data_IF_367109550888
#
_entry.id   IF_367109550888
#
_cell.length_a   1.000
_cell.length_b   1.000
_cell.length_c   1.000
_cell.angle_alpha   90.00
_cell.angle_beta   90.00
_cell.angle_gamma   90.00
#
_symmetry.space_group_name_H-M   'P 1'
#
loop_
_entity.id
_entity.type
_entity.pdbx_description
1 polymer ?
#
# COMPACT_ATOMS: atom_id res chain seq x y z
N UNK A 1 90.38 -1.13 -14.19
CA UNK A 1 89.54 0.49 -14.02
C UNK A 1 87.95 -0.23 -12.85
N UNK A 2 88.09 -0.12 -11.66
CA UNK A 2 86.98 -0.59 -11.11
C UNK A 2 85.84 0.58 -10.53
N UNK A 3 85.07 1.04 -11.20
CA UNK A 3 84.68 2.12 -10.57
C UNK A 3 83.29 1.36 -9.77
N UNK A 4 83.37 2.08 -8.11
CA UNK A 4 82.11 1.37 -7.14
C UNK A 4 81.14 2.09 -7.61
N UNK A 5 80.07 1.43 -7.00
CA UNK A 5 78.54 1.86 -7.55
C UNK A 5 77.83 1.93 -6.20
N UNK A 6 77.69 3.49 -5.98
CA UNK A 6 77.32 3.90 -4.65
C UNK A 6 75.63 3.58 -4.35
N UNK A 7 75.23 2.79 -3.69
CA UNK A 7 73.67 2.18 -3.45
C UNK A 7 73.28 3.34 -2.61
N UNK A 8 72.81 4.85 -2.51
CA UNK A 8 72.19 5.83 -1.71
C UNK A 8 71.04 5.13 -1.70
N UNK A 9 70.44 4.60 -0.11
CA UNK A 9 69.25 4.74 0.65
C UNK A 9 68.34 5.52 0.86
N UNK A 10 67.88 5.16 0.52
CA UNK A 10 66.61 6.53 0.43
C UNK A 10 65.73 6.03 1.52
N UNK A 11 65.66 6.53 2.91
CA UNK A 11 65.38 6.91 4.18
C UNK A 11 64.01 7.07 3.51
N UNK A 12 62.72 6.68 3.23
CA UNK A 12 61.38 7.18 3.18
C UNK A 12 60.95 7.08 4.69
N UNK A 13 60.59 8.10 5.30
CA UNK A 13 60.05 8.67 6.32
C UNK A 13 58.28 7.86 6.28
N UNK A 14 58.15 7.03 7.54
CA UNK A 14 57.52 6.09 7.78
C UNK A 14 56.02 7.05 8.23
N UNK A 15 56.05 8.25 8.78
CA UNK A 15 54.90 8.89 8.69
C UNK A 15 54.06 9.30 7.26
N UNK A 16 55.16 9.89 6.49
CA UNK A 16 54.10 10.36 5.14
C UNK A 16 53.58 9.65 4.13
N UNK A 17 53.82 8.08 4.43
CA UNK A 17 53.82 6.98 3.31
C UNK A 17 52.04 6.49 4.41
N UNK A 18 51.80 6.61 5.58
CA UNK A 18 51.04 6.51 6.40
C UNK A 18 49.43 7.58 6.50
N UNK A 19 49.94 8.95 6.01
CA UNK A 19 49.52 9.78 5.93
C UNK A 19 48.41 9.64 4.32
N UNK A 20 49.66 9.56 3.20
CA UNK A 20 48.98 8.92 1.69
C UNK A 20 48.29 7.86 1.61
N UNK A 21 48.44 6.51 2.16
CA UNK A 21 47.34 5.36 2.41
C UNK A 21 45.82 5.62 3.12
N UNK A 22 45.90 7.33 4.56
CA UNK A 22 44.51 7.62 4.78
C UNK A 22 44.26 8.14 4.12
N UNK A 23 44.81 9.24 3.09
CA UNK A 23 43.94 9.96 2.31
C UNK A 23 43.33 8.88 1.07
N UNK A 24 44.40 7.98 0.53
CA UNK A 24 43.38 7.44 -0.36
C UNK A 24 42.76 6.69 0.09
N UNK A 25 42.40 6.09 1.03
CA UNK A 25 41.56 5.09 1.87
C UNK A 25 40.01 5.93 1.76
N UNK A 26 40.36 7.39 2.49
CA UNK A 26 39.24 8.13 2.81
C UNK A 26 38.56 8.83 1.00
N UNK A 27 39.46 8.85 0.42
CA UNK A 27 38.91 9.07 -0.94
C UNK A 27 38.62 7.82 -2.06
N UNK A 28 38.75 6.50 -1.67
CA UNK A 28 38.32 5.20 -2.26
C UNK A 28 36.31 5.29 -1.54
N UNK A 29 36.64 5.56 -0.35
CA UNK A 29 34.94 5.66 0.27
C UNK A 29 34.25 6.63 -0.41
N UNK A 30 34.39 7.98 -0.88
CA UNK A 30 33.70 9.25 -1.41
C UNK A 30 33.63 8.91 -2.44
N UNK A 31 33.81 7.40 -3.36
CA UNK A 31 33.71 7.33 -4.55
C UNK A 31 32.52 6.28 -4.84
N UNK A 32 31.75 5.56 -3.93
CA UNK A 32 30.56 5.51 -4.06
C UNK A 32 29.59 6.02 -4.63
N UNK A 33 29.10 5.70 -5.76
CA UNK A 33 28.29 6.36 -6.52
C UNK A 33 26.89 6.22 -5.55
N UNK A 34 26.62 7.62 -5.24
CA UNK A 34 24.92 7.38 -4.62
C UNK A 34 24.17 7.89 -6.08
N UNK A 35 23.86 6.21 -6.28
CA UNK A 35 22.87 6.45 -7.22
C UNK A 35 21.45 6.86 -6.13
N UNK A 36 21.28 8.25 -7.05
CA UNK A 36 19.87 9.17 -6.19
C UNK A 36 18.74 7.95 -7.01
N UNK A 37 18.55 7.41 -6.13
CA UNK A 37 17.33 6.58 -6.41
C UNK A 37 16.08 7.91 -6.47
N UNK A 38 15.82 8.08 -7.94
CA UNK A 38 14.83 9.00 -8.24
C UNK A 38 14.18 8.57 -7.68
N UNK A 39 13.12 9.12 -6.86
CA UNK A 39 12.35 8.37 -5.79
C UNK A 39 10.93 8.96 -6.84
N UNK A 40 10.74 7.82 -7.44
CA UNK A 40 9.12 8.11 -8.47
C UNK A 40 7.74 8.53 -7.77
N UNK A 41 7.41 9.78 -7.91
CA UNK A 41 6.49 10.57 -7.78
C UNK A 41 5.03 9.20 -7.50
N UNK A 42 4.09 9.09 -6.34
CA UNK A 42 2.96 8.89 -6.44
C UNK A 42 2.26 9.11 -7.56
N UNK A 43 1.23 8.82 -8.14
CA UNK A 43 0.03 9.37 -9.12
C UNK A 43 -1.10 9.80 -8.17
N UNK A 44 -0.88 11.36 -8.42
CA UNK A 44 -2.30 12.29 -7.68
C UNK A 44 -3.46 11.31 -7.72
N UNK A 45 -4.64 10.89 -7.12
CA UNK A 45 -5.44 10.49 -7.42
C UNK A 45 -6.82 11.20 -7.42
N UNK A 46 -6.49 12.32 -6.68
CA UNK A 46 -7.74 13.30 -6.56
C UNK A 46 -8.84 12.76 -5.84
N UNK A 47 -10.19 12.71 -5.93
CA UNK A 47 -11.06 12.44 -5.03
C UNK A 47 -11.67 11.06 -5.56
N UNK A 48 -11.11 10.21 -6.01
CA UNK A 48 -10.81 9.05 -6.44
C UNK A 48 -9.92 8.35 -5.18
N UNK A 49 -9.10 9.25 -4.37
CA UNK A 49 -8.62 8.11 -3.22
C UNK A 49 -9.56 7.95 -2.69
N UNK A 50 -10.27 8.67 -2.23
CA UNK A 50 -11.62 8.05 -0.94
C UNK A 50 -12.50 7.01 -1.24
N UNK A 51 -12.10 6.40 -2.35
CA UNK A 51 -13.08 5.20 -2.89
C UNK A 51 -11.58 4.03 -3.01
N UNK A 52 -12.84 3.05 -2.27
CA UNK A 52 -11.81 1.50 -2.43
C UNK A 52 -12.25 1.19 -3.54
N UNK A 53 -13.43 1.04 -3.79
CA UNK A 53 -14.08 0.54 -5.15
C UNK A 53 -14.77 1.85 -6.27
N UNK A 54 -14.23 1.65 -7.16
CA UNK A 54 -15.27 2.87 -8.22
C UNK A 54 -14.80 2.03 -9.54
N UNK A 55 -16.15 1.81 -9.63
CA UNK A 55 -16.35 1.39 -11.32
C UNK A 55 -17.15 2.23 -12.41
N UNK A 56 -16.99 2.69 -13.65
CA UNK A 56 -17.36 3.43 -14.28
C UNK A 56 -18.71 3.34 -15.14
N UNK A 57 -19.17 2.00 -14.77
CA UNK A 57 -20.29 1.59 -15.98
C UNK A 57 -21.33 0.95 -14.83
N UNK A 58 -21.14 0.23 -13.99
CA UNK A 58 -21.36 -0.76 -12.72
C UNK A 58 -20.97 -0.92 -11.68
N UNK A 59 -20.76 -1.34 -10.66
CA UNK A 59 -19.97 -2.47 -9.66
C UNK A 59 -20.90 -3.12 -8.85
N UNK A 60 -20.47 -4.45 -9.25
CA UNK A 60 -21.05 -5.93 -8.69
C UNK A 60 -20.46 -6.37 -7.46
N UNK A 61 -20.89 -6.01 -6.09
CA UNK A 61 -20.00 -7.27 -5.32
C UNK A 61 -21.25 -7.87 -4.38
N UNK A 62 -20.34 -9.07 -4.59
CA UNK A 62 -21.47 -10.60 -4.36
C UNK A 62 -20.27 -11.38 -3.12
N UNK A 63 -21.25 -11.79 -2.47
CA UNK A 63 -20.59 -12.11 -0.64
C UNK A 63 -18.97 -11.71 -0.34
N UNK A 64 -18.88 -10.00 -1.15
CA UNK A 64 -17.53 -9.63 -1.15
C UNK A 64 -17.72 -8.68 0.34
N UNK A 65 -16.27 -8.65 1.25
CA UNK A 65 -16.21 -7.69 2.09
C UNK A 65 -15.56 -6.09 1.74
N UNK A 66 -15.70 -4.83 1.99
CA UNK A 66 -15.53 -4.12 1.75
C UNK A 66 -15.16 -2.72 2.58
N UNK A 67 -14.17 -2.27 3.35
CA UNK A 67 -13.60 -1.78 3.96
C UNK A 67 -13.24 0.00 3.42
N UNK A 68 -14.15 0.84 3.62
CA UNK A 68 -14.01 1.81 2.29
C UNK A 68 -14.85 2.48 1.80
N UNK A 69 -15.08 3.06 0.48
CA UNK A 69 -15.99 4.22 0.07
C UNK A 69 -16.08 2.95 -1.09
N UNK A 70 -17.52 2.73 -1.85
CA UNK A 70 -17.84 2.40 -3.12
C UNK A 70 -18.63 2.86 -4.14
N UNK A 71 -18.86 2.90 -5.33
CA UNK A 71 -19.13 3.86 -6.09
C UNK A 71 -18.60 3.90 -6.99
N UNK A 72 -20.33 4.60 -8.28
CA UNK A 72 -20.45 3.80 -9.62
C UNK A 72 -21.44 4.81 -10.22
N UNK A 73 -20.96 6.15 -11.06
CA UNK A 73 -21.46 6.88 -11.89
C UNK A 73 -23.24 6.42 -11.97
N UNK A 74 -23.22 5.01 -12.88
CA UNK A 74 -24.59 4.50 -13.31
C UNK A 74 -25.16 3.48 -11.59
N UNK A 75 -24.47 2.81 -11.31
CA UNK A 75 -25.15 1.52 -10.54
C UNK A 75 -24.04 0.68 -9.59
N UNK A 76 -24.75 0.70 -8.32
CA UNK A 76 -23.72 -0.35 -7.46
C UNK A 76 -24.73 -1.09 -6.88
N UNK A 77 -24.54 -2.68 -7.45
CA UNK A 77 -25.39 -3.49 -6.78
C UNK A 77 -24.84 -4.72 -5.34
N UNK A 78 -25.14 -4.60 -4.45
CA UNK A 78 -24.81 -5.76 -3.26
C UNK A 78 -25.33 -7.11 -3.13
N UNK A 79 -25.24 -8.47 -2.85
CA UNK A 79 -25.43 -9.40 -3.35
C UNK A 79 -24.56 -9.55 -1.94
N UNK A 80 -25.47 -10.23 -0.78
CA UNK A 80 -25.23 -10.71 0.33
C UNK A 80 -23.30 -9.51 0.87
N UNK A 81 -23.11 -8.86 -0.13
CA UNK A 81 -21.64 -8.04 0.49
C UNK A 81 -22.00 -7.00 1.36
N UNK A 82 -20.78 -6.60 1.99
CA UNK A 82 -20.58 -5.80 3.54
C UNK A 82 -19.88 -4.54 2.45
N UNK A 83 -20.55 -3.52 3.18
CA UNK A 83 -19.57 -2.39 3.17
C UNK A 83 -19.21 -1.64 4.21
N UNK A 84 -17.89 -1.57 4.86
CA UNK A 84 -17.87 -0.46 6.25
C UNK A 84 -17.13 1.01 5.68
N UNK A 85 -18.32 1.76 4.74
CA UNK A 85 -17.83 2.91 4.07
C UNK A 85 -19.27 3.08 3.87
N UNK A 86 -18.78 4.20 2.82
CA UNK A 86 -20.21 4.99 2.18
C UNK A 86 -20.17 4.24 1.02
N UNK A 87 -21.64 3.96 0.26
CA UNK A 87 -22.14 3.34 -0.66
C UNK A 87 -22.81 4.49 -1.22
N UNK A 88 -22.31 4.68 -2.78
CA UNK A 88 -22.81 5.44 -3.66
C UNK A 88 -24.38 4.70 -4.69
N UNK A 89 -25.13 4.49 -4.02
CA UNK A 89 -26.07 3.62 -5.09
C UNK A 89 -26.63 4.54 -6.16
N UNK A 90 -26.88 5.65 -5.96
CA UNK A 90 -27.60 6.49 -6.76
C UNK A 90 -26.88 7.04 -8.31
N UNK A 91 -27.51 6.64 -9.06
CA UNK A 91 -26.62 7.13 -10.44
C UNK A 91 -26.60 9.07 -10.58
N UNK A 92 -25.39 9.16 -11.43
CA UNK A 92 -24.88 10.38 -11.22
C UNK A 92 -24.97 11.01 -9.93
N UNK A 93 -25.00 10.65 -8.99
CA UNK A 93 -24.45 11.26 -8.12
C UNK A 93 -22.53 12.18 -7.69
N UNK A 94 -22.82 13.32 -7.81
CA UNK A 94 -21.83 14.27 -7.77
C UNK A 94 -20.67 14.07 -7.63
N UNK A 95 -20.72 13.66 -6.42
CA UNK A 95 -19.15 12.96 -6.09
C UNK A 95 -18.44 12.07 -6.60
N UNK A 96 -19.21 10.91 -7.30
CA UNK A 96 -18.41 9.95 -7.38
C UNK A 96 -17.82 10.47 -9.22
N UNK A 97 -19.61 11.21 -9.94
CA UNK A 97 -18.76 11.53 -10.98
C UNK A 97 -17.44 12.38 -10.91
N UNK A 98 -17.40 13.16 -9.57
CA UNK A 98 -16.01 14.29 -9.92
C UNK A 98 -14.91 12.92 -9.47
N UNK A 99 -14.71 11.96 -8.63
CA UNK A 99 -14.26 11.08 -8.49
C UNK A 99 -13.69 10.21 -9.69
N UNK A 100 -15.00 9.88 -10.23
CA UNK A 100 -14.67 9.06 -11.61
C UNK A 100 -13.66 9.98 -12.55
N UNK A 101 -13.54 10.98 -12.37
CA UNK A 101 -13.41 12.06 -13.57
C UNK A 101 -12.08 12.32 -13.13
N UNK A 102 -11.51 12.58 -11.76
CA UNK A 102 -10.42 12.21 -11.13
C UNK A 102 -9.67 11.04 -11.60
N UNK A 103 -10.13 9.80 -11.37
CA UNK A 103 -9.85 8.43 -11.57
C UNK A 103 -8.78 8.29 -13.58
N UNK A 104 -9.98 8.77 -14.16
CA UNK A 104 -9.41 9.06 -15.68
C UNK A 104 -8.52 10.08 -16.05
N UNK A 105 -8.50 11.09 -14.96
CA UNK A 105 -7.32 11.87 -15.03
C UNK A 105 -6.05 11.08 -14.88
N UNK A 106 -6.16 10.84 -13.66
CA UNK A 106 -4.82 10.03 -13.48
C UNK A 106 -4.33 8.82 -14.08
N UNK A 107 -5.32 8.12 -14.24
CA UNK A 107 -4.90 7.29 -15.56
C UNK A 107 -4.60 7.42 -16.99
N UNK A 108 -5.11 8.94 -17.64
CA UNK A 108 -4.45 9.71 -18.63
C UNK A 108 -3.14 9.58 -18.04
N UNK A 109 -2.68 10.13 -16.87
CA UNK A 109 -1.28 10.47 -16.67
C UNK A 109 -0.49 9.22 -16.90
N UNK A 110 -1.21 7.81 -15.86
CA UNK A 110 0.09 7.17 -15.77
C UNK A 110 0.38 6.22 -17.15
N UNK A 111 -0.62 6.65 -17.80
CA UNK A 111 -0.50 6.14 -19.77
C UNK A 111 0.65 6.93 -19.94
N UNK A 112 0.82 8.20 -19.79
CA UNK A 112 1.88 8.85 -20.32
C UNK A 112 3.53 8.11 -20.19
N UNK A 113 4.00 8.04 -21.35
CA UNK A 113 5.60 7.84 -21.12
C UNK A 113 6.32 8.67 -21.10
N UNK A 114 5.77 10.24 -20.84
CA UNK A 114 6.94 10.89 -20.84
C UNK A 114 6.69 11.87 -19.44
N UNK A 115 5.54 10.90 -18.79
CA UNK A 115 5.45 11.92 -16.86
C UNK A 115 5.85 9.99 -16.24
N UNK A 116 5.66 9.28 -17.00
CA UNK A 116 6.19 7.92 -15.93
C UNK A 116 6.47 6.87 -17.11
N UNK A 117 8.22 7.13 -17.13
CA UNK A 117 9.24 6.53 -18.32
C UNK A 117 9.34 5.01 -17.58
N UNK A 118 9.26 3.99 -18.35
CA UNK A 118 9.75 2.48 -17.63
C UNK A 118 10.99 2.30 -17.55
N UNK A 119 11.25 2.16 -16.12
CA UNK A 119 12.53 1.72 -15.69
C UNK A 119 13.02 0.54 -15.74
N UNK A 120 11.92 -0.37 -16.09
CA UNK A 120 11.93 -1.71 -15.85
C UNK A 120 11.09 -2.63 -17.12
N UNK A 121 11.39 -3.74 -17.42
CA UNK A 121 9.92 -4.44 -18.01
C UNK A 121 9.85 -5.40 -17.34
N UNK A 122 8.86 -6.00 -17.37
CA UNK A 122 8.29 -7.62 -16.92
C UNK A 122 7.89 -8.48 -18.14
N UNK A 123 8.24 -9.61 -18.02
CA UNK A 123 7.62 -10.92 -18.66
C UNK A 123 6.33 -10.83 -19.00
N UNK A 124 5.73 -11.61 -20.23
CA UNK A 124 4.04 -11.92 -20.37
C UNK A 124 3.77 -12.75 -19.40
N UNK A 125 4.49 -13.69 -18.81
CA UNK A 125 4.06 -14.60 -17.86
C UNK A 125 5.14 -14.54 -16.88
N UNK A 126 4.58 -15.29 -15.81
CA UNK A 126 5.45 -15.69 -14.66
C UNK A 126 4.81 -17.28 -14.02
N UNK A 127 4.76 -18.00 -13.97
CA UNK A 127 4.37 -19.37 -13.16
C UNK A 127 5.49 -20.05 -12.51
N UNK A 128 4.55 -20.55 -11.20
CA UNK A 128 5.59 -21.18 -10.02
C UNK A 128 6.54 -20.39 -9.62
N UNK A 129 6.91 -18.81 -9.79
CA UNK A 129 8.02 -18.41 -9.28
C UNK A 129 8.08 -17.18 -8.32
N UNK A 130 9.00 -17.09 -7.63
CA UNK A 130 9.11 -15.65 -6.62
C UNK A 130 9.93 -14.84 -7.37
N UNK A 131 9.71 -13.33 -7.71
CA UNK A 131 10.10 -11.70 -7.74
C UNK A 131 10.18 -11.13 -6.85
N UNK A 132 11.32 -10.14 -6.70
CA UNK A 132 11.21 -9.09 -5.83
C UNK A 132 11.86 -7.94 -7.11
N UNK A 133 11.05 -6.80 -6.91
CA UNK A 133 10.90 -5.61 -7.40
C UNK A 133 11.21 -4.83 -6.63
N UNK A 134 12.44 -4.04 -6.68
CA UNK A 134 12.84 -2.00 -6.13
C UNK A 134 11.76 -1.48 -6.68
N UNK A 135 12.04 -0.28 -6.43
CA UNK A 135 11.12 0.64 -6.65
C UNK A 135 10.99 1.50 -7.97
N UNK A 136 9.91 1.36 -8.96
CA UNK A 136 10.28 2.54 -10.18
C UNK A 136 8.98 1.72 -10.81
N UNK A 137 9.37 2.11 -12.54
CA UNK A 137 8.02 2.01 -13.53
C UNK A 137 8.83 0.86 -14.46
N UNK A 138 7.31 0.03 -13.88
CA UNK A 138 7.51 -1.60 -14.86
C UNK A 138 7.05 -1.64 -15.74
N UNK A 139 7.03 -2.08 -17.27
CA UNK A 139 6.34 -1.85 -18.42
C UNK A 139 6.69 -2.95 -19.17
N UNK A 140 5.01 -3.62 -20.01
CA UNK A 140 5.20 -4.68 -20.62
C UNK A 140 4.02 -3.99 -22.02
N UNK A 141 4.73 -4.25 -23.03
CA UNK A 141 3.60 -4.20 -24.00
C UNK A 141 2.39 -4.41 -25.00
N UNK A 142 2.42 -5.73 -23.89
CA UNK A 142 1.12 -7.11 -23.71
C UNK A 142 0.63 -7.05 -22.59
N UNK A 143 -0.43 -8.07 -22.50
CA UNK A 143 -0.87 -9.29 -21.81
C UNK A 143 0.04 -9.37 -20.66
N UNK A 144 0.04 -9.22 -19.34
CA UNK A 144 0.73 -9.83 -17.93
C UNK A 144 -0.11 -10.66 -17.00
N UNK A 145 0.30 -12.14 -17.14
CA UNK A 145 -0.27 -13.13 -16.81
C UNK A 145 0.90 -13.84 -14.92
N UNK A 146 0.09 -14.03 -13.93
CA UNK A 146 0.88 -14.31 -12.99
C UNK A 146 -0.20 -15.56 -12.41
N UNK A 147 0.64 -16.64 -12.39
CA UNK A 147 -0.38 -17.77 -12.29
C UNK A 147 0.77 -18.12 -10.51
N UNK A 148 0.33 -18.43 -9.37
CA UNK A 148 1.36 -19.13 -8.33
C UNK A 148 2.08 -18.16 -8.16
N UNK A 149 2.40 -17.02 -8.43
CA UNK A 149 3.68 -16.09 -8.02
C UNK A 149 3.49 -15.43 -6.79
N UNK A 150 5.00 -15.06 -6.78
CA UNK A 150 4.78 -14.37 -5.13
C UNK A 150 5.71 -13.74 -5.58
N UNK A 151 5.30 -11.94 -5.60
CA UNK A 151 5.64 -10.72 -6.08
C UNK A 151 6.26 -9.94 -4.55
N UNK A 152 7.56 -9.90 -4.59
CA UNK A 152 7.77 -9.26 -3.27
C UNK A 152 8.42 -7.62 -3.91
N UNK A 153 7.35 -6.68 -3.28
CA UNK A 153 7.88 -5.13 -3.55
C UNK A 153 8.86 -4.82 -2.33
N UNK A 154 9.81 -4.60 -2.46
CA UNK A 154 11.06 -4.30 -1.64
C UNK A 154 11.24 -2.79 -1.74
N UNK A 155 10.90 -2.35 -0.44
CA UNK A 155 11.27 -0.88 -0.45
C UNK A 155 12.37 -0.12 -0.06
N UNK A 156 13.45 -1.22 0.14
CA UNK A 156 14.72 -0.73 0.15
C UNK A 156 14.88 0.44 2.03
N UNK A 157 13.92 -0.03 2.71
CA UNK A 157 13.98 1.04 3.70
C UNK A 157 12.82 2.58 3.09
N UNK A 158 12.21 2.87 2.37
CA UNK A 158 12.32 3.76 2.24
C UNK A 158 10.07 3.46 2.44
N UNK A 159 9.80 4.21 3.34
CA UNK A 159 8.22 3.88 3.40
C UNK A 159 7.38 4.79 2.01
N UNK A 160 7.99 5.88 1.67
CA UNK A 160 7.48 6.31 0.46
C UNK A 160 7.55 5.90 -1.35
N UNK A 161 8.84 4.83 -0.90
CA UNK A 161 9.15 3.76 -2.04
C UNK A 161 7.65 3.77 -3.00
N UNK A 162 7.79 3.66 -4.23
CA UNK A 162 6.27 3.36 -5.42
C UNK A 162 6.87 3.18 -6.30
N UNK A 163 6.01 2.05 -6.63
CA UNK A 163 5.85 0.80 -7.86
C UNK A 163 4.65 1.53 -8.68
N UNK A 164 5.45 1.57 -10.08
CA UNK A 164 4.39 1.65 -11.23
C UNK A 164 4.06 0.25 -11.80
N UNK A 165 2.77 -0.56 -12.63
CA UNK A 165 3.01 -1.44 -13.69
C UNK A 165 1.80 -0.98 -14.62
N UNK A 166 2.60 -0.61 -15.94
CA UNK A 166 2.49 -0.26 -16.90
C UNK A 166 2.25 -1.95 -18.04
N UNK A 167 1.22 -2.55 -18.23
CA UNK A 167 0.38 -3.34 -18.92
C UNK A 167 -0.40 -2.74 -20.24
N UNK A 168 0.21 -3.35 -21.47
CA UNK A 168 -0.13 -3.47 -22.98
C UNK A 168 0.02 -1.70 -23.25
N UNK A 169 1.34 -1.34 -23.13
CA UNK A 169 2.14 -0.14 -23.53
C UNK A 169 1.17 0.87 -24.54
N UNK A 170 1.42 -0.26 -25.70
CA UNK A 170 1.08 -0.60 -27.07
C UNK A 170 -0.65 -0.58 -27.51
N UNK A 171 -1.19 -0.24 -26.34
CA UNK A 171 -2.95 0.18 -26.03
C UNK A 171 -3.52 -1.46 -26.22
N UNK A 172 -3.10 -2.32 -26.07
CA UNK A 172 -3.66 -3.52 -25.45
C UNK A 172 -3.11 -4.74 -24.87
N UNK A 173 -3.29 -5.01 -23.42
CA UNK A 173 -3.12 -5.23 -22.33
C UNK A 173 -3.90 -5.64 -21.33
N UNK A 174 -4.23 -6.87 -20.94
CA UNK A 174 -4.76 -7.01 -19.64
C UNK A 174 -4.12 -7.42 -18.59
N UNK A 175 -4.32 -7.50 -16.96
CA UNK A 175 -3.35 -8.25 -16.41
C UNK A 175 -4.26 -9.31 -15.69
N UNK A 176 -3.45 -10.61 -15.30
CA UNK A 176 -4.20 -11.47 -15.38
C UNK A 176 -3.50 -12.23 -14.21
N UNK A 177 -3.84 -12.35 -12.51
CA UNK A 177 -3.12 -13.11 -11.06
C UNK A 177 -4.66 -14.51 -11.20
N UNK A 178 -3.68 -15.24 -10.98
CA UNK A 178 -4.25 -16.89 -10.05
C UNK A 178 -3.58 -17.44 -9.13
N UNK A 179 -3.83 -17.22 -7.79
CA UNK A 179 -3.09 -17.30 -7.17
C UNK A 179 -1.95 -16.54 -6.90
N UNK A 180 -2.18 -15.52 -7.00
CA UNK A 180 -0.80 -14.14 -6.92
C UNK A 180 -1.07 -13.79 -5.55
N UNK A 181 0.28 -13.82 -4.99
CA UNK A 181 0.80 -13.02 -3.55
C UNK A 181 1.49 -11.77 -3.44
N UNK A 182 0.93 -10.38 -3.36
CA UNK A 182 1.47 -9.16 -3.41
C UNK A 182 2.41 -9.25 -2.23
N UNK A 183 3.80 -9.20 -2.11
CA UNK A 183 4.33 -9.24 -0.49
C UNK A 183 4.98 -7.91 -0.50
N UNK A 184 4.61 -6.44 0.57
CA UNK A 184 5.13 -5.21 0.64
C UNK A 184 6.67 -6.20 1.89
N UNK A 185 7.84 -5.71 1.25
CA UNK A 185 9.02 -5.63 1.95
C UNK A 185 9.71 -4.63 2.25
N UNK A 186 10.35 -4.36 3.77
CA UNK A 186 11.61 -3.40 3.92
C UNK A 186 10.76 -1.80 4.40
N UNK A 187 9.13 -2.10 4.49
CA UNK A 187 8.50 -0.42 5.13
C UNK A 187 7.38 -0.66 4.00
N UNK A 188 7.91 -1.07 2.55
CA UNK A 188 7.27 -1.02 1.59
C UNK A 188 5.06 -0.56 1.70
N UNK A 189 4.63 -0.08 0.88
CA UNK A 189 3.41 0.46 1.25
C UNK A 189 2.55 0.03 0.32
N UNK A 190 1.41 -0.92 1.00
CA UNK A 190 0.21 -1.14 -0.40
C UNK A 190 -0.06 -0.10 -0.98
N UNK A 191 -0.46 0.89 -0.47
CA UNK A 191 -1.42 2.22 -1.33
C UNK A 191 -0.39 3.14 -2.32
N UNK A 192 1.00 2.31 -2.51
CA UNK A 192 2.28 3.02 -2.90
C UNK A 192 1.98 2.35 -3.96
N UNK A 193 1.95 0.90 -4.64
CA UNK A 193 1.69 0.37 -5.95
C UNK A 193 0.33 0.57 -6.48
N UNK A 194 1.06 0.54 -7.92
CA UNK A 194 -0.22 1.33 -8.99
C UNK A 194 0.24 0.52 -10.03
N UNK A 195 -1.23 -0.20 -10.43
CA UNK A 195 -1.46 -1.59 -11.59
C UNK A 195 -1.98 -0.56 -12.58
N UNK A 196 -1.59 0.09 -13.74
CA UNK A 196 -2.27 0.65 -14.94
C UNK A 196 -2.32 -0.49 -15.83
N UNK A 197 -3.63 -1.15 -16.33
CA UNK A 197 -3.65 -1.41 -17.48
C UNK A 197 -4.73 -1.18 -18.70
N UNK A 198 -4.15 -1.01 -19.86
CA UNK A 198 -4.77 -0.90 -20.92
C UNK A 198 -5.95 -1.34 -21.26
N UNK A 199 -5.96 -2.48 -20.78
CA UNK A 199 -7.64 -3.26 -20.84
C UNK A 199 -8.08 -3.35 -19.43
N UNK A 200 -8.82 -4.81 -19.31
CA UNK A 200 -8.98 -5.63 -18.49
C UNK A 200 -8.04 -5.88 -16.98
N UNK A 201 -8.42 -5.94 -15.85
CA UNK A 201 -7.71 -7.06 -15.20
C UNK A 201 -8.55 -8.07 -14.25
N UNK A 202 -8.04 -9.16 -13.67
CA UNK A 202 -8.93 -10.37 -13.45
C UNK A 202 -7.90 -10.63 -12.55
N UNK A 203 -7.99 -10.78 -11.39
CA UNK A 203 -7.54 -11.67 -9.96
C UNK A 203 -8.60 -12.59 -9.24
N UNK A 204 -7.79 -13.87 -9.81
CA UNK A 204 -8.50 -15.08 -9.24
C UNK A 204 -7.97 -15.52 -7.85
N UNK A 205 -8.51 -15.71 -6.49
CA UNK A 205 -7.96 -16.56 -5.15
C UNK A 205 -6.50 -15.66 -5.00
N UNK A 206 -6.46 -14.30 -5.47
CA UNK A 206 -5.06 -13.85 -5.22
C UNK A 206 -5.18 -12.86 -3.72
N UNK A 207 -3.90 -13.09 -3.18
CA UNK A 207 -3.62 -11.50 -2.28
C UNK A 207 -3.10 -10.58 -2.64
N UNK A 208 -3.43 -9.61 -3.23
CA UNK A 208 -3.06 -8.44 -4.35
C UNK A 208 -2.86 -7.04 -3.08
N UNK A 209 -1.75 -6.65 -3.74
CA UNK A 209 -1.59 -5.14 -2.82
C UNK A 209 -1.74 -4.13 -3.61
N UNK A 210 -2.15 -2.83 -3.57
CA UNK A 210 -1.80 -1.64 -4.82
C UNK A 210 -3.49 -0.99 -5.30
N UNK A 211 -3.24 0.00 -6.22
CA UNK A 211 -3.96 0.31 -6.56
C UNK A 211 -4.47 0.21 -8.27
N UNK A 212 -5.38 -0.85 -8.65
CA UNK A 212 -5.63 -1.20 -9.83
C UNK A 212 -6.29 -0.02 -10.64
N UNK A 213 -5.85 0.57 -11.56
CA UNK A 213 -6.42 1.57 -12.28
C UNK A 213 -6.24 0.50 -13.97
N UNK A 214 -7.42 0.11 -14.47
CA UNK A 214 -8.06 -0.56 -15.03
C UNK A 214 -8.81 0.05 -16.47
N UNK A 215 -8.33 0.04 -17.24
CA UNK A 215 -8.64 0.81 -18.75
C UNK A 215 -9.55 0.11 -19.52
N UNK A 216 -10.39 -1.16 -18.97
CA UNK A 216 -11.50 -1.77 -19.16
C UNK A 216 -12.58 -2.49 -17.81
N UNK A 217 -13.13 -3.55 -17.58
CA UNK A 217 -13.90 -3.89 -16.72
C UNK A 217 -11.95 -4.44 -15.69
N UNK A 218 -12.45 -4.74 -14.00
CA UNK A 218 -12.02 -5.35 -13.39
C UNK A 218 -12.74 -6.47 -13.11
N UNK A 219 -12.62 -7.80 -12.33
CA UNK A 219 -12.77 -8.91 -11.72
C UNK A 219 -12.06 -9.46 -10.86
N UNK A 220 -12.85 -9.41 -10.02
CA UNK A 220 -12.02 -10.27 -8.27
C UNK A 220 -12.50 -11.23 -8.46
N UNK A 221 -12.49 -12.73 -8.30
CA UNK A 221 -13.10 -13.99 -7.59
C UNK A 221 -12.10 -14.52 -6.47
N UNK A 222 -12.67 -14.31 -5.17
CA UNK A 222 -11.97 -14.62 -4.21
C UNK A 222 -10.84 -14.11 -3.84
N UNK A 223 -10.14 -14.68 -2.57
CA UNK A 223 -8.84 -13.65 -2.15
C UNK A 223 -8.94 -12.52 -1.80
N UNK A 224 -7.96 -11.55 -1.48
CA UNK A 224 -8.14 -10.07 -0.65
C UNK A 224 -7.15 -9.52 -1.65
N UNK A 225 -7.47 -8.08 -1.48
CA UNK A 225 -7.21 -6.70 -2.24
C UNK A 225 -6.84 -5.82 -0.88
N UNK A 226 -5.73 -5.48 -0.83
CA UNK A 226 -4.88 -4.57 -0.09
C UNK A 226 -4.78 -3.17 -0.78
N UNK A 227 -5.69 -2.45 -0.81
CA UNK A 227 -5.46 -0.66 -1.75
C UNK A 227 -6.95 -0.81 -2.56
N UNK A 228 -6.91 -0.17 -3.91
CA UNK A 228 -8.14 0.14 -4.70
C UNK A 228 -8.60 -0.10 -5.57
N UNK A 229 -9.59 -0.64 -6.31
CA UNK A 229 -9.63 -1.22 -7.44
C UNK A 229 -10.65 0.07 -8.15
N UNK A 230 -9.73 0.41 -8.94
CA UNK A 230 -10.49 1.61 -9.95
C UNK A 230 -10.45 1.08 -11.77
N UNK A 231 -11.82 0.92 -12.26
CA UNK A 231 -11.84 0.81 -13.26
C UNK A 231 -12.64 1.78 -14.50
N UNK A 232 -12.46 1.74 -15.46
CA UNK A 232 -13.32 2.43 -17.23
C UNK A 232 -14.38 2.18 -16.87
N UNK A 233 -14.57 0.49 -16.85
CA UNK A 233 -15.82 0.15 -17.44
C UNK A 233 -16.20 -0.79 -16.07
N UNK A 234 -17.27 -2.04 -15.93
CA UNK A 234 -17.74 -2.58 -14.83
C UNK A 234 -16.75 -3.00 -14.08
N UNK A 235 -17.12 -3.09 -12.89
CA UNK A 235 -15.94 -3.80 -11.64
C UNK A 235 -17.28 -4.43 -11.10
N UNK A 236 -16.31 -6.19 -10.56
CA UNK A 236 -17.08 -7.23 -10.24
C UNK A 236 -16.57 -7.80 -9.27
N UNK A 237 -16.59 -8.24 -7.83
CA UNK A 237 -16.42 -8.85 -6.74
C UNK A 237 -17.32 -9.74 -6.62
N UNK A 238 -16.58 -11.16 -6.50
CA UNK A 238 -17.19 -12.11 -5.25
C UNK A 238 -16.09 -13.01 -4.88
N UNK A 239 -16.61 -12.64 -3.46
CA UNK A 239 -15.80 -13.51 -1.98
C UNK A 239 -14.81 -13.30 -2.32
N UNK A 240 -14.61 -12.01 -2.61
CA UNK A 240 -13.08 -11.22 -2.15
C UNK A 240 -13.50 -10.12 -0.92
N UNK A 241 -12.45 -10.07 -0.46
CA UNK A 241 -12.36 -8.98 0.82
C UNK A 241 -11.36 -7.94 0.74
N UNK A 242 -11.82 -6.64 0.43
CA UNK A 242 -11.04 -5.68 0.00
C UNK A 242 -10.94 -4.49 1.37
N UNK A 243 -9.36 -4.14 1.67
CA UNK A 243 -9.34 -3.13 2.64
C UNK A 243 -8.46 -1.94 2.00
N UNK A 244 -9.30 -0.94 1.36
CA UNK A 244 -9.23 0.63 1.13
C UNK A 244 -8.13 1.09 1.68
N UNK A 245 -7.54 2.05 0.90
CA UNK A 245 -6.42 2.87 1.41
C UNK A 245 -6.24 4.13 2.39
N UNK A 246 -7.71 4.28 2.68
CA UNK A 246 -8.14 5.30 3.76
C UNK A 246 -8.78 4.73 5.03
N UNK A 247 -8.68 3.45 4.85
CA UNK A 247 -8.69 3.12 6.04
C UNK A 247 -7.68 2.37 6.59
N UNK A 248 -6.51 2.21 6.02
CA UNK A 248 -5.31 1.76 7.23
C UNK A 248 -5.15 2.68 7.69
N UNK A 249 -5.11 4.19 8.10
CA UNK A 249 -4.83 5.01 9.14
C UNK A 249 -5.22 4.36 10.36
N UNK A 250 -4.74 3.73 11.48
CA UNK A 250 -5.24 3.90 12.82
C UNK A 250 -5.61 4.84 13.12
N UNK A 251 -6.79 4.62 13.64
CA UNK A 251 -7.07 6.07 14.47
C UNK A 251 -6.11 6.46 15.31
N UNK A 252 -5.31 7.48 15.54
CA UNK A 252 -4.22 8.06 16.03
C UNK A 252 -4.57 7.95 17.78
N UNK A 253 -5.54 8.16 17.87
CA UNK A 253 -6.71 8.72 19.24
C UNK A 253 -7.69 7.58 19.74
N UNK A 254 -7.52 6.80 19.98
CA UNK A 254 -8.86 5.68 20.55
C UNK A 254 -7.58 4.68 21.54
N UNK A 255 -6.67 4.51 22.23
CA UNK A 255 -5.91 4.02 22.78
C UNK A 255 -5.31 5.24 24.13
N UNK A 256 -5.21 6.56 23.91
CA UNK A 256 -4.55 7.51 24.82
C UNK A 256 -5.75 7.99 25.86
N UNK A 257 -7.20 7.68 25.63
CA UNK A 257 -7.68 8.49 26.65
C UNK A 257 -8.45 7.31 27.69
N UNK A 258 -8.24 5.86 27.34
CA UNK A 258 -8.50 5.36 28.67
C UNK A 258 -7.66 5.37 29.63
N UNK A 259 -6.56 5.65 29.84
CA UNK A 259 -5.70 5.51 31.12
C UNK A 259 -5.34 7.01 31.82
N UNK A 260 -6.32 8.02 31.49
CA UNK A 260 -6.37 9.16 32.33
C UNK A 260 -7.56 9.29 33.48
N UNK A 261 -8.77 8.43 33.02
CA UNK A 261 -9.73 8.63 34.02
C UNK A 261 -9.68 7.17 35.43
N UNK A 262 -8.87 7.18 35.41
CA UNK A 262 -8.42 6.04 37.11
C UNK A 262 -7.86 6.39 38.09
N UNK A 263 -7.38 7.44 38.08
CA UNK A 263 -5.88 8.34 38.75
C UNK A 263 -6.75 9.68 39.84
N UNK A 264 -8.14 9.54 39.64
CA UNK A 264 -8.74 10.39 40.53
C UNK A 264 -9.77 10.74 41.55
N UNK A 265 -9.59 9.03 42.27
CA UNK A 265 -10.74 8.53 42.97
C UNK A 265 -9.64 7.84 44.25
N UNK A 266 -8.27 9.09 44.56
CA UNK A 266 -7.64 8.32 45.45
C UNK A 266 -7.59 9.19 46.37
N UNK A 267 -8.12 10.23 47.09
CA UNK A 267 -7.98 11.00 48.42
C UNK A 267 -9.17 11.45 48.73
N UNK A 268 -9.55 11.01 49.84
CA UNK A 268 -10.26 11.62 51.08
C UNK A 268 -11.05 10.97 51.83
N UNK A 269 -10.80 10.44 53.10
CA UNK A 269 -11.41 9.71 54.00
C UNK A 269 -11.00 8.90 54.91
N UNK A 270 -10.30 10.40 55.78
CA UNK A 270 -9.98 10.49 57.49
C UNK A 270 -11.21 10.89 58.16
N UNK A 271 -11.57 9.65 59.30
CA UNK A 271 -11.57 10.11 60.44
C UNK A 271 -13.27 10.55 60.74
N UNK A 272 -13.99 9.84 61.40
CA UNK A 272 -14.22 10.33 62.52
C UNK A 272 -15.78 9.14 63.07
N UNK A 273 -15.16 8.73 64.28
CA UNK A 273 -15.88 7.90 65.16
C UNK A 273 -17.20 8.61 65.49
N UNK A 274 -18.10 7.78 65.74
CA UNK A 274 -19.05 7.15 66.82
C UNK A 274 -19.83 6.17 67.02
N UNK A 275 -19.34 5.68 68.43
CA UNK A 275 -20.27 4.75 68.78
C UNK A 275 -21.95 5.47 68.84
N UNK A 276 -22.78 4.11 68.69
CA UNK A 276 -23.84 4.22 69.74
C UNK A 276 -24.81 3.41 69.28
N UNK A 277 -24.84 2.26 70.32
CA UNK A 277 -26.09 1.29 70.65
C UNK A 277 -27.44 1.62 70.31
N UNK A 278 -27.72 0.49 70.12
CA UNK A 278 -29.69 -0.07 71.16
C UNK A 278 -30.16 -0.33 69.83
N UNK A 279 -30.57 -1.89 69.92
CA UNK A 279 -31.62 -2.61 70.27
C UNK A 279 -32.73 -2.43 70.02
N UNK A 280 -33.73 -3.79 69.48
CA UNK A 280 -34.95 -4.01 69.85
C UNK A 280 -35.37 -3.98 68.56
N UNK A 281 -35.52 -5.64 68.04
CA UNK A 281 -37.41 -6.31 68.69
C UNK A 281 -38.07 -6.31 67.24
N UNK A 282 -38.29 -7.62 66.56
CA UNK A 282 -39.56 -8.50 66.63
C UNK A 282 -40.72 -7.93 65.56
N UNK A 283 -40.60 -8.76 64.91
CA UNK A 283 -42.02 -9.91 64.65
C UNK A 283 -42.87 -8.91 63.03
N UNK A 284 -43.21 -9.62 62.50
CA UNK A 284 -43.78 -10.68 62.52
C UNK A 284 -44.79 -10.86 61.13
N UNK A 285 -44.79 -12.08 60.47
CA UNK A 285 -45.86 -12.67 59.78
C UNK A 285 -46.35 -11.61 58.72
N UNK A 286 -46.57 -12.45 57.31
CA UNK A 286 -47.36 -13.09 57.15
C UNK A 286 -48.25 -12.87 55.72
N UNK A 287 -48.36 -13.70 54.70
CA UNK A 287 -49.45 -13.71 54.21
C UNK A 287 -49.64 -12.55 52.71
N UNK A 288 -49.50 -12.92 51.81
CA UNK A 288 -50.53 -13.73 50.72
C UNK A 288 -49.62 -13.65 49.33
#
# INVERSE_FOLDING_TARGET
>A
MKYPIMIRTITHNGRTARLAVIVLLTALLSAVPFHAAFAQTAPALGGSASFAVLGGTAVSLTDATVIGNVGSPVAVTLVRGLVVGTVYPAPNDPIVIAAYNDFLNVYGAVADMGLYPCTGSLLTAYTDTALTLTPGVYCNDAAVTFTRTVLTLDALGDPNAVWIFKIGTLGTGALTGTGLSVVMANGGQPCNAYWWTAEASTMTTSSFKGNILAGAAATFTGGSVIGRALAQAGLTMTGTDVFGCSSLVPPKDRCEDRDKDHDKDKDHGKDKDHDKDMDHDKDGRDKR
#
